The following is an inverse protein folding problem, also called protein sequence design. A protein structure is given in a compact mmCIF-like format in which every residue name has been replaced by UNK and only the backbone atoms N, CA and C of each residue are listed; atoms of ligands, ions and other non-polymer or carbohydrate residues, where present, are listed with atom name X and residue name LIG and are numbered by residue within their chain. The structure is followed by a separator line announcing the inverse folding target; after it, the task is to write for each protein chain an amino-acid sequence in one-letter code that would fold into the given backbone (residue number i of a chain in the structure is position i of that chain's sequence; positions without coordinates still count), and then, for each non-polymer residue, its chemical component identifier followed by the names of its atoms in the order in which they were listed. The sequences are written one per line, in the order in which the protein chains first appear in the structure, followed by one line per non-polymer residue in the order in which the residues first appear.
data_IF_133133905035
#
_entry.id   IF_133133905035
#
_cell.length_a   1.000
_cell.length_b   1.000
_cell.length_c   1.000
_cell.angle_alpha   90.00
_cell.angle_beta   90.00
_cell.angle_gamma   90.00
#
_symmetry.space_group_name_H-M   'P 1'
#
loop_
_entity.id
_entity.type
_entity.pdbx_description
1 polymer ?
#
# COMPACT_ATOMS: atom_id res chain seq x y z
N UNK A 1 0.36 13.60 -1.17
CA UNK A 1 0.17 12.79 -0.12
C UNK A 1 0.48 13.31 1.10
N UNK A 2 1.82 13.97 1.21
CA UNK A 2 2.33 14.18 2.63
C UNK A 2 1.96 15.18 3.28
N UNK A 3 0.91 16.08 2.93
CA UNK A 3 0.26 16.95 3.34
C UNK A 3 -1.17 16.33 4.42
N UNK A 4 -1.88 15.38 3.83
CA UNK A 4 -2.55 14.37 4.30
C UNK A 4 -1.59 13.40 5.37
N UNK A 5 -1.00 12.76 4.74
CA UNK A 5 -0.97 11.33 5.42
C UNK A 5 0.47 11.45 6.21
N UNK A 6 0.90 10.78 6.23
CA UNK A 6 2.30 10.09 6.95
C UNK A 6 2.47 9.10 5.98
N UNK A 7 3.30 9.20 5.04
CA UNK A 7 3.89 8.27 3.96
C UNK A 7 5.01 7.41 4.43
N UNK A 8 5.07 6.22 3.99
CA UNK A 8 5.70 5.36 4.28
C UNK A 8 6.04 4.15 3.25
N UNK A 9 7.27 3.72 2.88
CA UNK A 9 7.28 3.50 1.82
C UNK A 9 7.55 1.58 2.50
N UNK A 10 6.98 0.48 1.98
CA UNK A 10 7.25 -0.84 2.81
C UNK A 10 7.01 -1.68 1.77
N UNK A 11 8.38 -2.33 1.76
CA UNK A 11 9.18 -3.06 0.56
C UNK A 11 9.21 -4.28 1.29
N UNK A 12 9.05 -5.73 0.62
CA UNK A 12 9.69 -6.93 0.66
C UNK A 12 11.49 -7.29 -0.11
N UNK A 13 11.33 -6.10 -0.20
CA UNK A 13 13.17 -5.97 -1.35
C UNK A 13 13.89 -5.89 0.16
N UNK A 14 15.79 -6.05 -0.18
CA UNK A 14 16.55 -5.36 1.06
C UNK A 14 16.86 -4.26 0.50
N UNK A 15 17.07 -3.60 1.98
CA UNK A 15 17.25 -2.29 1.71
C UNK A 15 18.63 -1.46 0.32
N UNK A 16 19.58 -2.99 0.41
CA UNK A 16 20.77 -2.57 -0.29
C UNK A 16 20.21 -2.16 -1.93
N UNK A 17 19.03 -2.62 -1.90
CA UNK A 17 18.40 -2.32 -3.49
C UNK A 17 17.18 -1.16 -3.38
N UNK A 18 16.87 -0.99 -2.68
CA UNK A 18 15.49 -0.75 -2.30
C UNK A 18 16.04 0.87 -2.17
N UNK A 19 17.02 1.05 -1.00
CA UNK A 19 17.27 2.60 -0.96
C UNK A 19 17.76 3.61 -2.14
N UNK A 20 18.47 3.18 -2.89
CA UNK A 20 18.92 3.73 -4.23
C UNK A 20 17.83 4.14 -5.32
N UNK A 21 16.87 3.12 -5.21
CA UNK A 21 15.82 3.58 -5.71
C UNK A 21 14.86 4.69 -4.89
N UNK A 22 14.65 4.50 -4.33
CA UNK A 22 13.59 5.14 -3.44
C UNK A 22 14.40 6.80 -3.32
N UNK A 23 15.88 6.87 -3.42
CA UNK A 23 16.32 8.10 -3.45
C UNK A 23 16.45 8.91 -4.56
N UNK A 24 16.24 7.72 -5.68
CA UNK A 24 15.99 8.39 -7.12
C UNK A 24 14.82 8.79 -7.15
N UNK A 25 13.54 7.91 -6.79
CA UNK A 25 11.55 8.29 -6.52
C UNK A 25 11.55 9.31 -5.76
N UNK A 26 12.28 10.18 -4.46
CA UNK A 26 11.92 10.80 -3.46
C UNK A 26 12.93 11.32 -3.10
N UNK A 27 13.65 12.59 -4.13
CA UNK A 27 14.58 13.07 -4.03
C UNK A 27 14.20 14.66 -2.71
N UNK A 28 12.99 14.72 -2.63
CA UNK A 28 12.77 15.71 -2.14
C UNK A 28 12.75 14.87 -0.56
N UNK A 29 12.54 14.00 -0.14
CA UNK A 29 12.49 13.44 1.25
C UNK A 29 10.97 13.67 2.05
N UNK A 30 9.55 13.49 0.96
CA UNK A 30 8.68 13.36 1.45
C UNK A 30 7.73 12.52 2.55
N UNK A 31 8.69 10.75 2.10
CA UNK A 31 8.22 10.00 2.45
C UNK A 31 9.00 10.06 4.67
N UNK A 32 8.27 9.50 5.39
CA UNK A 32 9.03 9.63 6.41
C UNK A 32 9.57 8.73 6.75
N UNK A 33 9.55 7.49 6.17
CA UNK A 33 10.12 5.95 6.80
C UNK A 33 10.50 4.90 5.54
N UNK A 34 11.24 4.13 5.46
CA UNK A 34 11.77 2.86 4.57
C UNK A 34 11.47 1.62 5.29
N UNK A 35 10.40 0.95 5.57
CA UNK A 35 10.48 -0.10 5.61
C UNK A 35 10.84 -1.52 4.57
N UNK A 36 11.84 -2.39 5.31
CA UNK A 36 12.05 -3.49 4.46
C UNK A 36 11.90 -4.91 4.63
N UNK A 37 12.78 -5.91 4.28
CA UNK A 37 12.18 -7.07 4.25
C UNK A 37 12.32 -7.51 5.51
N UNK A 38 13.49 -6.61 6.26
CA UNK A 38 13.61 -7.50 8.11
C UNK A 38 12.25 -6.78 8.78
N UNK A 39 11.37 -5.79 8.43
CA UNK A 39 10.37 -5.33 9.23
C UNK A 39 9.21 -6.18 8.41
N UNK A 40 9.17 -7.02 7.78
CA UNK A 40 8.64 -8.12 6.93
C UNK A 40 8.13 -9.24 8.40
N UNK A 41 6.80 -9.96 8.66
CA UNK A 41 6.67 -11.38 9.19
C UNK A 41 6.50 -12.00 8.19
N UNK A 42 7.63 -13.61 8.27
CA UNK A 42 7.68 -14.06 7.53
C UNK A 42 6.38 -15.56 8.30
N UNK A 43 5.17 -15.67 7.31
CA UNK A 43 4.76 -15.92 7.48
C UNK A 43 3.88 -17.14 6.34
N UNK A 44 4.11 -18.58 6.54
CA UNK A 44 3.97 -19.60 5.25
C UNK A 44 4.78 -20.04 4.05
N UNK A 45 5.57 -19.35 4.36
CA UNK A 45 7.13 -18.77 3.06
C UNK A 45 7.08 -17.68 2.25
N UNK A 46 5.88 -16.73 2.98
CA UNK A 46 5.61 -15.32 2.51
C UNK A 46 5.75 -14.57 3.55
N UNK A 47 6.48 -13.40 2.92
CA UNK A 47 6.67 -11.97 4.11
C UNK A 47 5.46 -11.12 3.66
N UNK A 48 4.90 -11.09 4.97
CA UNK A 48 3.66 -10.32 4.66
C UNK A 48 4.15 -8.55 5.91
N UNK A 49 3.25 -7.66 5.28
CA UNK A 49 3.43 -6.69 5.90
C UNK A 49 2.56 -6.37 7.19
N UNK A 50 2.78 -6.55 8.19
CA UNK A 50 1.95 -6.44 9.13
C UNK A 50 1.87 -5.52 9.48
N UNK A 51 0.49 -4.56 9.39
CA UNK A 51 0.32 -3.45 9.63
C UNK A 51 -0.08 -3.47 11.01
N UNK A 52 -0.21 -4.23 11.99
CA UNK A 52 -0.45 -4.12 13.05
C UNK A 52 1.29 -3.96 14.26
N UNK A 53 2.18 -4.12 13.66
CA UNK A 53 3.63 -3.58 13.86
C UNK A 53 3.94 -1.88 13.95
N UNK A 54 3.17 -1.28 12.85
CA UNK A 54 4.26 0.14 12.31
C UNK A 54 3.44 1.11 13.56
N UNK A 55 2.95 1.08 14.80
CA UNK A 55 3.01 1.47 15.81
C UNK A 55 1.52 2.85 15.61
N UNK A 56 0.69 2.62 14.69
CA UNK A 56 -0.73 3.48 14.73
C UNK A 56 -1.79 2.51 14.70
N UNK A 57 -2.92 3.19 15.17
CA UNK A 57 -4.15 2.42 14.83
C UNK A 57 -4.42 2.09 13.83
N UNK A 58 -5.63 1.13 13.25
CA UNK A 58 -5.48 0.27 12.13
C UNK A 58 -6.34 1.33 11.86
N UNK A 59 -7.61 2.18 12.52
CA UNK A 59 -8.21 2.49 11.82
C UNK A 59 -7.83 3.51 10.85
N UNK A 60 -6.79 4.37 11.11
CA UNK A 60 -5.95 5.32 10.47
C UNK A 60 -4.76 4.77 9.92
N UNK A 61 -4.80 3.39 9.01
CA UNK A 61 -3.56 3.20 8.72
C UNK A 61 -4.09 2.39 7.43
N UNK A 62 -3.55 2.42 6.38
CA UNK A 62 -4.05 1.76 4.70
C UNK A 62 -2.61 1.59 4.34
N UNK A 63 -2.62 0.55 3.15
CA UNK A 63 -1.35 0.16 2.65
C UNK A 63 -2.05 -0.15 1.18
N UNK A 64 -1.28 0.51 0.43
CA UNK A 64 -1.78 0.29 -1.17
C UNK A 64 -0.63 -0.62 -1.46
N UNK A 65 -1.05 -1.62 -2.49
CA UNK A 65 -0.26 -2.86 -2.89
C UNK A 65 -0.63 -3.49 -3.61
N UNK A 66 0.49 -4.37 -4.31
CA UNK A 66 -0.12 -5.09 -5.65
C UNK A 66 -0.62 -6.44 -5.35
N UNK A 67 -0.41 -6.91 -4.45
CA UNK A 67 -0.34 -8.53 -3.70
C UNK A 67 -1.28 -8.26 -2.62
N UNK A 68 -2.26 -8.44 -2.28
CA UNK A 68 -2.99 -8.66 -1.41
C UNK A 68 -3.08 -9.79 -0.39
N UNK A 69 -1.82 -10.65 -0.32
CA UNK A 69 -0.99 -11.35 0.30
C UNK A 69 -0.40 -10.95 1.20
N UNK A 70 0.71 -9.50 0.88
CA UNK A 70 1.14 -8.89 1.91
C UNK A 70 0.34 -7.91 2.92
N UNK A 71 -1.05 -7.66 2.60
CA UNK A 71 -1.94 -7.74 3.42
C UNK A 71 -2.80 -8.50 4.44
N UNK A 72 -2.34 -9.87 4.20
CA UNK A 72 -3.57 -10.77 4.43
C UNK A 72 -3.65 -10.58 6.52
N UNK A 73 -2.57 -9.99 6.80
CA UNK A 73 -3.16 -10.00 8.43
C UNK A 73 -4.30 -9.05 9.09
N UNK A 74 -4.51 -8.07 8.31
CA UNK A 74 -4.96 -6.96 8.10
C UNK A 74 -5.98 -6.44 6.50
N UNK A 75 -6.83 -7.05 5.81
CA UNK A 75 -7.48 -7.22 5.14
C UNK A 75 -7.66 -5.59 4.50
N UNK A 76 -8.65 -5.48 5.85
CA UNK A 76 -9.34 -4.45 5.75
C UNK A 76 -8.74 -3.12 5.97
N UNK A 77 -7.36 -3.20 6.05
CA UNK A 77 -6.86 -2.05 5.47
C UNK A 77 -5.83 -1.76 4.32
N UNK A 78 -5.72 -2.90 3.49
CA UNK A 78 -5.60 -2.66 2.13
C UNK A 78 -6.58 -2.53 1.02
N UNK A 79 -5.64 -1.42 0.11
CA UNK A 79 -6.22 -1.08 -1.16
C UNK A 79 -5.45 -1.54 -2.02
N UNK A 80 -6.24 -2.39 -3.06
CA UNK A 80 -5.22 -3.25 -4.00
C UNK A 80 -5.24 -2.35 -5.16
N UNK A 81 -3.55 -2.24 -6.14
CA UNK A 81 -3.57 -1.50 -6.87
C UNK A 81 -2.55 -2.61 -8.13
N UNK A 82 -3.10 -2.24 -9.14
CA UNK A 82 -2.42 -2.97 -10.47
C UNK A 82 -0.82 -2.93 -10.34
N UNK A 83 -0.34 -4.21 -10.75
CA UNK A 83 1.13 -4.17 -10.77
C UNK A 83 1.48 -3.11 -11.63
N UNK A 84 2.31 -2.45 -11.53
CA UNK A 84 3.67 -1.64 -12.36
C UNK A 84 4.56 -2.09 -12.72
N UNK A 85 4.98 -2.54 -14.15
CA UNK A 85 6.16 -2.82 -14.97
C UNK A 85 7.27 -1.96 -15.71
N UNK A 86 6.45 -1.73 -16.30
CA UNK A 86 7.03 -0.35 -17.39
C UNK A 86 6.07 0.49 -18.38
N UNK A 87 4.25 0.05 -18.26
CA UNK A 87 3.69 1.36 -18.95
C UNK A 87 3.89 2.44 -18.18
N UNK A 88 4.85 3.58 -18.87
CA UNK A 88 4.78 5.16 -18.88
C UNK A 88 3.11 5.53 -18.54
N UNK A 89 2.24 5.07 -19.14
CA UNK A 89 0.56 5.72 -19.42
C UNK A 89 -0.15 5.24 -18.22
N UNK A 90 0.43 4.36 -17.39
CA UNK A 90 -0.14 4.19 -16.07
C UNK A 90 -0.19 4.92 -14.92
N UNK A 91 -2.05 5.20 -14.45
CA UNK A 91 -2.26 6.73 -13.86
C UNK A 91 -3.19 5.60 -12.71
N UNK A 92 -2.79 4.65 -11.76
CA UNK A 92 -3.23 3.80 -11.03
C UNK A 92 -3.45 4.72 -9.25
N UNK A 93 -2.07 5.11 -9.01
CA UNK A 93 -1.80 5.81 -8.02
C UNK A 93 -2.49 7.53 -8.02
N UNK A 94 -2.70 7.83 -9.36
CA UNK A 94 -3.42 9.06 -9.71
C UNK A 94 -4.48 9.12 -9.40
N UNK A 95 -5.40 7.67 -9.83
CA UNK A 95 -6.80 7.84 -9.80
C UNK A 95 -7.07 7.72 -8.45
N UNK A 96 -6.51 7.38 -7.16
CA UNK A 96 -6.45 6.77 -6.06
C UNK A 96 -6.70 8.49 -5.42
N UNK A 97 -5.98 9.29 -5.88
CA UNK A 97 -5.83 10.67 -4.96
C UNK A 97 -6.95 11.27 -4.30
N UNK A 98 -8.22 11.59 -5.15
CA UNK A 98 -9.29 12.27 -4.80
C UNK A 98 -9.81 11.23 -3.41
N UNK A 99 -9.87 10.00 -3.67
CA UNK A 99 -10.32 9.01 -2.73
C UNK A 99 -9.89 9.26 -1.74
N UNK A 100 -8.28 9.19 -1.50
CA UNK A 100 -7.36 9.06 -0.43
C UNK A 100 -7.69 10.54 0.93
N UNK A 101 -7.77 11.88 -0.40
CA UNK A 101 -8.31 13.41 0.30
C UNK A 101 -9.28 12.62 1.35
N UNK A 102 -10.21 12.04 0.71
CA UNK A 102 -11.70 12.28 1.68
C UNK A 102 -11.32 11.12 2.24
N UNK A 103 -10.21 9.50 2.56
CA UNK A 103 -10.43 9.26 3.20
C UNK A 103 -9.42 9.90 4.66
N UNK A 104 -8.71 11.25 4.31
CA UNK A 104 -7.89 11.78 5.66
C UNK A 104 -9.08 12.30 6.18
N UNK A 105 -10.42 12.66 6.16
CA UNK A 105 -10.90 13.11 6.93
C UNK A 105 -12.21 12.35 7.48
N UNK A 106 -12.02 10.98 7.22
CA UNK A 106 -12.37 9.99 8.20
C UNK A 106 -12.08 9.64 9.22
N UNK A 107 -13.14 9.09 10.55
CA UNK A 107 -12.65 8.54 11.83
C UNK A 107 -11.90 7.41 11.49
N UNK A 108 -12.56 6.21 10.54
CA UNK A 108 -11.73 4.81 10.43
C UNK A 108 -11.87 4.77 9.02
N UNK A 109 -10.81 4.39 8.19
CA UNK A 109 -10.62 4.50 6.91
C UNK A 109 -11.30 2.61 6.48
N UNK A 110 -10.86 2.36 7.46
CA UNK A 110 -11.61 0.61 7.01
C UNK A 110 -12.83 0.83 6.58
N UNK A 111 -13.68 1.62 7.17
CA UNK A 111 -15.06 1.48 6.36
C UNK A 111 -14.80 2.27 4.92
N UNK A 112 -14.38 3.07 4.33
CA UNK A 112 -14.37 3.10 3.32
C UNK A 112 -13.71 2.04 2.03
N UNK A 113 -12.66 2.14 2.52
CA UNK A 113 -11.67 0.65 1.79
C UNK A 113 -12.60 -0.26 2.01
N UNK A 114 -13.78 -0.79 2.96
CA UNK A 114 -14.77 -1.73 2.47
C UNK A 114 -15.72 -1.35 1.37
N UNK A 115 -16.11 -0.20 1.43
CA UNK A 115 -16.99 0.32 0.84
C UNK A 115 -16.14 0.46 -0.65
N UNK A 116 -15.02 0.80 -1.01
CA UNK A 116 -14.17 0.81 -2.18
C UNK A 116 -14.82 -0.64 -2.77
N UNK A 117 -14.01 -1.77 -1.77
CA UNK A 117 -13.34 -3.11 -2.42
C UNK A 117 -14.96 -4.03 -3.07
N UNK A 118 -15.71 -3.87 -1.59
CA UNK A 118 -17.33 -4.07 -2.23
C UNK A 118 -17.95 -3.58 -3.70
N UNK A 119 -17.92 -2.35 -4.08
CA UNK A 119 -18.50 -1.41 -5.17
C UNK A 119 -17.37 -1.92 -6.94
N UNK A 120 -16.00 -2.42 -6.03
CA UNK A 120 -15.35 -2.62 -7.08
C UNK A 120 -14.55 -4.44 -7.75
N UNK A 121 -15.58 -5.19 -6.34
CA UNK A 121 -15.06 -6.46 -6.61
C UNK A 121 -14.91 -7.36 -8.23
N UNK A 122 -15.33 -7.06 -9.22
CA UNK A 122 -15.08 -6.90 -10.44
C UNK A 122 -13.73 -6.97 -10.99
N UNK A 123 -13.46 -5.63 -10.70
CA UNK A 123 -12.29 -4.94 -11.10
C UNK A 123 -10.97 -5.87 -10.12
N UNK A 124 -11.09 -5.84 -8.87
CA UNK A 124 -10.22 -6.25 -8.06
C UNK A 124 -9.86 -8.10 -8.96
N UNK A 125 -11.38 -8.70 -8.79
CA UNK A 125 -11.01 -10.08 -9.47
C UNK A 125 -9.63 -10.07 -10.46
N UNK A 126 -10.15 -9.27 -11.56
CA UNK A 126 -9.47 -9.03 -12.94
C UNK A 126 -8.03 -8.75 -12.74
N UNK A 127 -7.33 -8.02 -11.25
CA UNK A 127 -6.10 -7.35 -11.14
C UNK A 127 -5.45 -8.59 -10.01
N UNK A 128 -6.33 -9.40 -9.58
CA UNK A 128 -6.08 -10.73 -8.76
C UNK A 128 -5.88 -11.67 -9.96
N UNK A 129 -6.12 -11.84 -10.92
CA UNK A 129 -5.87 -12.95 -11.91
C UNK A 129 -4.79 -12.58 -12.83
N UNK A 130 -4.31 -11.36 -13.15
CA UNK A 130 -3.29 -10.65 -13.70
C UNK A 130 -2.17 -11.15 -12.77
N UNK A 131 -2.08 -11.18 -11.48
CA UNK A 131 -0.97 -11.20 -10.35
C UNK A 131 -0.77 -12.66 -9.85
N UNK A 132 -1.62 -13.16 -10.22
CA UNK A 132 -1.70 -14.68 -10.12
C UNK A 132 -1.40 -15.62 -10.89
#
# INVERSE_FOLDING_TARGET
MAQYFEVVIYTASLSKYADPLMDMMDPQGFTTARLFREHCTFVNGVFVKDMAQIGRHMKDAIIIDNSPTSYMLQPECGLPIISWYDDMHDRALYEYIPMLIEMSKINDMRDAITGFVRNNTFSISQAMSVIA
#
